data_IF_841370809671
#
_entry.id   IF_841370809671
#
_cell.length_a   1.000
_cell.length_b   1.000
_cell.length_c   1.000
_cell.angle_alpha   90.00
_cell.angle_beta   90.00
_cell.angle_gamma   90.00
#
_symmetry.space_group_name_H-M   'P 1'
#
loop_
_entity.id
_entity.type
_entity.pdbx_description
1 polymer ?
#
# COMPACT_ATOMS: atom_id res chain seq x y z
N UNK A 1 7.14 -10.94 9.59
CA UNK A 1 5.86 -9.98 8.94
C UNK A 1 4.97 -10.21 9.74
N UNK A 2 4.58 -8.88 9.85
CA UNK A 2 3.37 -8.62 10.81
C UNK A 2 1.85 -8.67 10.50
N UNK A 3 1.76 -9.02 9.18
CA UNK A 3 0.93 -8.69 7.99
C UNK A 3 -0.58 -8.79 9.04
N UNK A 4 -0.75 -9.86 9.67
CA UNK A 4 -1.93 -10.20 10.73
C UNK A 4 -2.33 -9.18 11.51
N UNK A 5 -2.15 -8.26 11.84
CA UNK A 5 -1.77 -6.96 12.89
C UNK A 5 -2.90 -5.87 12.74
N UNK A 6 -3.62 -5.65 11.81
CA UNK A 6 -4.74 -4.61 11.94
C UNK A 6 -5.92 -5.52 11.73
N UNK A 7 -5.90 -6.36 11.58
CA UNK A 7 -6.95 -7.72 11.59
C UNK A 7 -7.06 -8.12 12.87
N UNK A 8 -5.98 -8.63 13.61
CA UNK A 8 -6.33 -8.29 15.15
C UNK A 8 -6.78 -7.13 16.06
N UNK A 9 -6.17 -6.22 15.78
CA UNK A 9 -6.98 -5.27 16.34
C UNK A 9 -8.34 -4.73 15.74
N UNK A 10 -9.11 -5.14 14.53
CA UNK A 10 -10.58 -5.00 14.14
C UNK A 10 -11.30 -6.23 15.02
N UNK A 11 -10.96 -7.46 15.22
CA UNK A 11 -11.13 -8.28 16.02
C UNK A 11 -11.20 -8.11 17.37
N UNK A 12 -10.14 -6.77 18.11
CA UNK A 12 -10.73 -6.59 19.29
C UNK A 12 -11.53 -5.33 19.49
N UNK A 13 -11.59 -4.61 18.13
CA UNK A 13 -12.58 -3.40 18.43
C UNK A 13 -13.76 -3.86 18.74
N UNK A 14 -14.02 -5.10 17.81
CA UNK A 14 -15.39 -5.67 17.32
C UNK A 14 -16.04 -6.47 18.82
N UNK A 15 -15.28 -7.32 19.82
CA UNK A 15 -15.84 -7.81 20.09
C UNK A 15 -14.80 -8.33 21.60
N UNK A 16 -14.36 -6.86 22.13
CA UNK A 16 -13.39 -6.61 23.19
C UNK A 16 -12.85 -7.91 23.87
N UNK A 17 -11.95 -8.85 23.18
CA UNK A 17 -11.50 -9.62 23.36
C UNK A 17 -9.93 -9.57 23.61
N UNK A 18 -9.54 -9.16 24.80
CA UNK A 18 -8.03 -9.03 25.01
C UNK A 18 -6.71 -9.54 24.55
N UNK A 19 -7.13 -11.25 23.85
CA UNK A 19 -6.19 -12.15 23.21
C UNK A 19 -5.94 -11.38 22.04
N UNK A 20 -7.05 -11.07 21.55
CA UNK A 20 -6.33 -10.09 20.47
C UNK A 20 -5.19 -8.93 20.28
N UNK A 21 -5.78 -8.19 21.52
CA UNK A 21 -4.48 -7.07 21.57
C UNK A 21 -3.19 -7.73 21.94
N UNK A 22 -3.01 -8.71 22.98
CA UNK A 22 -2.08 -9.16 23.40
C UNK A 22 -1.09 -9.83 22.38
N UNK A 23 -1.98 -10.00 20.86
CA UNK A 23 -1.06 -10.61 20.03
C UNK A 23 -0.78 -9.88 19.31
N UNK A 24 -1.34 -8.58 18.77
CA UNK A 24 -0.92 -7.40 18.37
C UNK A 24 0.31 -7.18 18.84
N UNK A 25 -0.02 -6.60 19.93
CA UNK A 25 1.56 -6.24 21.11
C UNK A 25 2.47 -6.97 20.62
N UNK A 26 2.27 -8.53 20.41
CA UNK A 26 3.85 -9.47 20.48
C UNK A 26 4.03 -9.40 19.48
N UNK A 27 3.14 -8.82 17.70
CA UNK A 27 3.37 -8.89 16.70
C UNK A 27 4.39 -7.52 16.62
N UNK A 28 3.67 -6.27 17.14
CA UNK A 28 4.88 -5.05 17.42
C UNK A 28 6.03 -5.39 18.11
N UNK A 29 6.22 -6.23 19.02
CA UNK A 29 7.43 -6.61 19.89
C UNK A 29 8.24 -7.01 18.90
N UNK A 30 7.72 -7.88 18.56
CA UNK A 30 8.58 -8.73 17.49
C UNK A 30 9.15 -8.05 16.23
N UNK A 31 8.45 -6.61 15.99
CA UNK A 31 8.92 -6.19 14.26
C UNK A 31 9.82 -5.41 14.96
N UNK A 32 9.37 -4.90 16.25
CA UNK A 32 10.81 -3.68 17.00
C UNK A 32 11.88 -4.78 16.93
N UNK A 33 12.48 -6.04 16.90
CA UNK A 33 13.95 -6.20 16.49
C UNK A 33 14.06 -6.97 15.39
N UNK A 34 13.34 -6.13 14.20
CA UNK A 34 14.13 -6.22 13.15
C UNK A 34 15.01 -5.41 12.68
N UNK A 35 16.15 -5.39 12.12
CA UNK A 35 17.35 -4.56 11.22
C UNK A 35 16.34 -3.43 10.83
N UNK A 36 16.77 -2.47 10.78
CA UNK A 36 16.47 -1.08 10.14
C UNK A 36 17.01 -0.78 8.53
N UNK A 37 16.75 -0.17 7.60
CA UNK A 37 17.56 0.27 6.77
C UNK A 37 18.06 1.71 6.95
N UNK A 38 19.00 2.54 6.18
CA UNK A 38 19.41 3.80 6.22
C UNK A 38 18.28 4.92 6.26
N UNK A 39 17.13 4.40 6.06
CA UNK A 39 16.22 5.26 5.98
C UNK A 39 15.42 4.77 6.87
N UNK A 40 15.14 3.87 7.92
CA UNK A 40 14.61 4.11 9.16
C UNK A 40 13.52 2.65 9.05
N UNK A 41 13.32 2.26 7.63
CA UNK A 41 12.23 0.76 7.63
C UNK A 41 12.69 0.03 7.74
N UNK A 42 11.75 -1.48 8.47
CA UNK A 42 12.66 -2.43 8.96
C UNK A 42 12.81 -3.27 7.71
N UNK A 43 13.41 -4.07 7.70
CA UNK A 43 13.23 -5.19 7.05
C UNK A 43 12.13 -6.23 6.58
N UNK A 44 11.95 -6.67 5.66
CA UNK A 44 10.84 -7.29 5.12
C UNK A 44 10.95 -8.54 6.13
N UNK A 45 11.64 -9.49 5.49
CA UNK A 45 11.53 -10.88 6.21
C UNK A 45 13.67 -10.99 6.62
N UNK A 46 13.93 -10.49 7.81
CA UNK A 46 15.47 -10.41 7.85
C UNK A 46 15.71 -12.12 8.62
N UNK A 47 15.14 -12.93 8.68
CA UNK A 47 15.31 -15.07 8.87
C UNK A 47 15.38 -15.37 7.84
N UNK A 48 14.70 -14.71 6.63
CA UNK A 48 15.04 -15.37 4.95
C UNK A 48 15.73 -15.26 4.92
N UNK A 49 16.80 -15.76 3.73
CA UNK A 49 17.57 -16.33 3.13
C UNK A 49 17.55 -15.38 2.00
N UNK A 50 18.44 -14.29 1.21
CA UNK A 50 17.95 -13.81 -0.19
C UNK A 50 17.13 -12.41 0.32
N UNK A 51 16.21 -12.61 1.07
CA UNK A 51 15.01 -11.35 1.57
C UNK A 51 16.09 -10.64 2.45
N UNK A 52 17.19 -10.90 3.40
CA UNK A 52 17.46 -10.18 5.11
C UNK A 52 17.61 -8.87 4.70
N UNK A 53 18.33 -8.23 3.76
CA UNK A 53 18.59 -7.01 3.63
C UNK A 53 17.74 -6.19 2.45
N UNK A 54 16.45 -6.70 2.53
CA UNK A 54 15.58 -5.71 1.79
C UNK A 54 14.15 -5.46 2.16
N UNK A 55 13.89 -4.58 2.08
CA UNK A 55 12.48 -3.46 2.12
C UNK A 55 11.67 -3.76 1.10
N UNK A 56 10.59 -3.94 1.60
CA UNK A 56 9.50 -4.40 0.21
C UNK A 56 8.17 -3.47 0.15
N UNK A 57 7.59 -2.73 -0.94
CA UNK A 57 6.67 -1.60 -1.12
C UNK A 57 5.56 -2.14 -0.35
N UNK A 58 5.17 -3.49 -0.18
CA UNK A 58 3.77 -4.37 0.54
C UNK A 58 3.68 -3.93 1.75
N UNK A 59 4.77 -3.54 2.78
CA UNK A 59 5.36 -3.49 3.97
C UNK A 59 4.53 -1.78 4.44
N UNK A 60 4.63 -1.33 3.83
CA UNK A 60 3.68 0.25 3.80
C UNK A 60 2.19 0.61 3.96
N UNK A 61 1.55 -0.76 3.82
CA UNK A 61 0.07 -1.05 4.44
C UNK A 61 -0.06 -1.97 5.20
N UNK A 62 0.58 -2.60 5.44
CA UNK A 62 1.13 -3.89 6.68
C UNK A 62 1.40 -2.93 7.77
N UNK A 63 3.18 -2.20 7.80
CA UNK A 63 3.81 -2.00 9.12
C UNK A 63 2.75 -0.91 9.61
N UNK A 64 3.02 0.85 8.89
CA UNK A 64 2.42 1.48 9.40
C UNK A 64 1.68 1.96 10.56
N UNK A 65 0.26 1.81 9.22
CA UNK A 65 -1.10 2.08 9.59
C UNK A 65 -1.31 1.07 11.07
N UNK A 66 -0.58 -0.14 11.16
CA UNK A 66 -0.84 -1.53 12.13
C UNK A 66 -0.07 -0.69 13.22
N UNK A 67 1.05 -0.47 13.15
CA UNK A 67 1.50 0.45 14.85
C UNK A 67 0.75 1.97 14.98
N UNK A 68 0.33 2.59 14.02
CA UNK A 68 -0.51 3.94 14.41
C UNK A 68 -1.56 3.45 15.44
N UNK A 69 -2.51 2.52 14.69
CA UNK A 69 -3.51 1.98 15.18
C UNK A 69 -3.73 1.29 16.36
N UNK A 70 -2.80 0.43 16.66
CA UNK A 70 -2.22 0.63 17.93
C UNK A 70 -2.09 0.86 19.36
N UNK A 71 -1.31 1.72 18.57
CA UNK A 71 -0.33 3.16 19.53
C UNK A 71 -2.10 3.70 20.37
N UNK A 72 -3.26 4.08 19.35
CA UNK A 72 -4.04 5.07 19.63
C UNK A 72 -4.66 4.42 20.00
N UNK A 73 -5.19 2.94 20.30
CA UNK A 73 -6.03 2.04 20.73
C UNK A 73 -5.44 1.87 22.31
N UNK A 74 -4.20 1.58 22.58
CA UNK A 74 -3.32 1.59 23.71
C UNK A 74 -2.90 2.83 24.53
N UNK A 75 -3.09 4.09 23.91
CA UNK A 75 -2.83 5.52 24.24
C UNK A 75 -0.94 5.28 24.21
N UNK A 76 -0.52 5.02 23.51
CA UNK A 76 0.95 4.48 23.90
C UNK A 76 2.02 5.31 22.20
N UNK A 77 2.32 6.76 22.53
CA UNK A 77 2.76 7.45 21.28
C UNK A 77 3.96 6.71 20.72
N UNK A 78 4.50 5.93 21.26
CA UNK A 78 5.98 4.95 21.04
C UNK A 78 5.51 4.24 19.31
N UNK A 79 4.14 3.59 19.83
CA UNK A 79 4.02 2.86 18.43
C UNK A 79 3.32 3.56 17.26
N UNK A 80 2.70 4.78 17.72
CA UNK A 80 2.68 5.89 16.52
C UNK A 80 4.23 6.51 15.93
N UNK A 81 5.07 6.79 16.63
CA UNK A 81 6.13 7.42 16.35
C UNK A 81 6.72 6.15 15.25
N UNK A 82 6.91 4.72 15.71
CA UNK A 82 7.31 3.76 14.80
C UNK A 82 6.74 3.30 13.94
N UNK A 83 5.42 3.78 13.58
CA UNK A 83 4.58 3.33 12.81
C UNK A 83 5.54 4.81 11.59
N UNK A 84 5.31 5.75 12.00
CA UNK A 84 5.78 6.76 11.14
C UNK A 84 7.14 6.78 10.57
N UNK A 85 7.67 6.20 11.50
CA UNK A 85 9.53 6.08 10.97
C UNK A 85 9.30 4.90 10.28
N UNK A 86 8.61 4.12 10.13
CA UNK A 86 8.78 3.03 9.12
C UNK A 86 8.10 3.39 7.54
N UNK A 87 6.98 3.93 7.87
CA UNK A 87 6.18 4.95 6.43
C UNK A 87 7.08 5.58 6.05
N UNK A 88 7.87 6.37 6.87
CA UNK A 88 8.49 7.63 6.04
C UNK A 88 9.67 7.11 5.68
N UNK A 89 10.14 5.85 5.98
CA UNK A 89 11.89 5.07 5.82
C UNK A 89 11.20 4.55 4.29
N UNK A 90 10.41 3.85 4.56
CA UNK A 90 9.83 3.29 2.92
C UNK A 90 9.78 4.27 1.71
N UNK A 91 8.72 5.06 2.22
CA UNK A 91 8.89 6.09 1.35
C UNK A 91 10.02 6.83 0.96
N UNK A 92 11.20 7.16 1.88
CA UNK A 92 12.42 7.87 1.49
C UNK A 92 13.30 7.15 0.28
N UNK A 93 13.01 5.22 0.92
CA UNK A 93 14.08 4.31 0.54
C UNK A 93 13.10 4.53 -1.39
N UNK A 94 12.03 4.03 -1.54
CA UNK A 94 10.97 3.49 -2.82
C UNK A 94 10.42 4.66 -3.54
N UNK A 95 9.85 5.93 -3.03
CA UNK A 95 9.39 6.74 -4.05
C UNK A 95 10.09 7.67 -4.54
N UNK A 96 10.04 7.50 -6.42
CA UNK A 96 10.88 8.45 -7.16
C UNK A 96 10.51 9.67 -6.65
N UNK A 97 11.66 10.74 -6.54
CA UNK A 97 11.55 11.83 -6.41
C UNK A 97 12.55 12.60 -7.11
N UNK A 98 12.44 12.85 -8.35
CA UNK A 98 13.63 13.44 -9.53
C UNK A 98 13.02 14.07 -10.41
N UNK A 99 11.78 14.78 -10.13
CA UNK A 99 11.59 15.50 -11.47
C UNK A 99 11.19 14.83 -12.88
N UNK A 100 11.28 13.44 -12.87
CA UNK A 100 10.86 12.89 -13.94
C UNK A 100 9.52 12.06 -14.30
N UNK A 101 9.03 11.80 -15.59
CA UNK A 101 7.84 11.48 -15.50
C UNK A 101 6.90 10.30 -14.82
N UNK A 102 7.71 9.59 -13.81
CA UNK A 102 7.70 8.71 -12.97
C UNK A 102 7.68 9.00 -11.44
N UNK A 103 8.19 9.86 -11.21
CA UNK A 103 8.22 11.10 -9.99
C UNK A 103 6.94 11.11 -9.45
N UNK A 104 7.15 10.22 -8.08
CA UNK A 104 5.66 9.95 -7.25
C UNK A 104 5.41 8.60 -7.00
N UNK A 105 6.15 7.42 -8.30
CA UNK A 105 5.59 5.95 -8.33
C UNK A 105 6.45 5.80 -6.69
N UNK A 106 6.29 4.30 -6.41
CA UNK A 106 7.67 3.30 -6.24
C UNK A 106 7.54 2.21 -6.79
N UNK A 107 9.57 2.38 -6.16
CA UNK A 107 9.81 1.00 -6.50
C UNK A 107 9.09 -0.61 -5.83
N UNK A 108 9.51 -1.32 -6.23
CA UNK A 108 8.61 -2.47 -5.46
C UNK A 108 9.50 -2.64 -4.44
N UNK A 109 11.04 -2.80 -4.23
CA UNK A 109 11.78 -2.90 -3.38
C UNK A 109 13.51 -2.02 -3.35
N UNK A 110 13.89 -1.87 -1.97
CA UNK A 110 15.15 -1.60 -2.13
C UNK A 110 15.68 -2.54 -1.04
N UNK A 111 17.22 -2.64 -1.57
CA UNK A 111 18.23 -3.55 -0.80
C UNK A 111 19.31 -2.95 -0.72
N UNK A 112 19.98 -3.22 0.80
CA UNK A 112 20.55 -1.84 1.51
C UNK A 112 22.36 -1.96 0.60
N UNK A 113 22.63 -2.75 -0.37
CA UNK A 113 23.82 -2.61 -0.71
C UNK A 113 23.58 -2.30 -2.28
N UNK A 114 22.66 -2.51 -2.87
CA UNK A 114 22.13 -2.42 -4.22
C UNK A 114 21.07 -1.26 -4.84
N UNK A 115 20.31 -0.56 -3.99
CA UNK A 115 19.76 0.26 -3.32
C UNK A 115 18.03 -0.31 -4.32
N UNK A 116 17.25 1.27 -5.06
CA UNK A 116 16.16 0.24 -5.48
C UNK A 116 16.09 -0.63 -6.34
N UNK A 117 15.49 -1.82 -6.45
CA UNK A 117 15.10 -2.68 -7.22
C UNK A 117 13.86 -3.43 -7.33
N UNK A 118 13.86 -3.96 -7.96
CA UNK A 118 12.50 -4.42 -8.85
C UNK A 118 12.20 -3.98 -10.25
N UNK A 119 10.73 -3.27 -10.05
CA UNK A 119 9.82 -2.97 -11.05
C UNK A 119 8.96 -1.45 -10.38
N UNK A 120 8.77 -0.60 -11.03
CA UNK A 120 7.04 0.24 -10.44
C UNK A 120 6.09 -0.96 -10.92
N UNK A 121 5.86 -1.49 -9.86
CA UNK A 121 5.03 -2.73 -9.81
C UNK A 121 3.31 -1.93 -9.29
N UNK A 122 2.34 -2.46 -10.53
CA UNK A 122 1.09 -1.59 -10.36
C UNK A 122 0.31 -2.07 -8.42
N UNK A 123 0.61 -3.31 -8.09
CA UNK A 123 -0.12 -3.55 -6.64
C UNK A 123 0.60 -3.02 -5.63
N UNK A 124 2.39 -2.91 -5.79
CA UNK A 124 2.83 -2.23 -4.85
C UNK A 124 2.61 -0.77 -4.57
N UNK A 125 2.77 0.07 -5.75
CA UNK A 125 2.01 1.19 -5.85
C UNK A 125 0.84 1.51 -5.24
N UNK A 126 -0.35 0.23 -5.61
CA UNK A 126 -1.62 0.20 -4.52
C UNK A 126 -1.08 0.11 -3.15
N UNK A 127 -0.50 -0.90 -2.55
CA UNK A 127 0.02 -0.94 -1.35
C UNK A 127 0.52 0.39 -0.48
N UNK A 128 0.93 0.99 -1.32
CA UNK A 128 1.92 2.58 -1.12
C UNK A 128 0.79 3.49 -0.74
N UNK A 129 -0.17 3.72 -1.49
CA UNK A 129 -1.41 4.90 -1.69
C UNK A 129 -2.32 3.90 -0.66
N UNK A 130 -2.62 3.22 -0.69
CA UNK A 130 -3.83 2.51 0.71
C UNK A 130 -3.13 2.52 2.22
N UNK A 131 -1.90 1.93 2.00
CA UNK A 131 -0.74 2.86 3.71
C UNK A 131 -1.10 4.01 4.00
N UNK A 132 -0.02 4.87 2.57
CA UNK A 132 -0.44 6.50 3.21
C UNK A 132 -2.11 7.07 3.71
N UNK A 133 -2.77 6.69 2.82
CA UNK A 133 -4.22 7.41 3.23
C UNK A 133 -4.51 6.86 4.47
N UNK A 134 -4.29 5.46 4.93
CA UNK A 134 -5.03 5.03 6.16
C UNK A 134 -4.46 5.58 7.45
N UNK A 135 -2.85 5.51 6.95
CA UNK A 135 -1.83 6.96 7.75
C UNK A 135 -2.44 8.29 8.18
N UNK A 136 -2.37 9.02 7.23
CA UNK A 136 -2.81 10.19 6.92
C UNK A 136 -4.69 9.93 8.13
N UNK A 137 -5.70 9.33 8.04
CA UNK A 137 -6.71 8.97 8.53
C UNK A 137 -6.36 8.87 10.21
N UNK A 138 -5.31 8.18 10.03
CA UNK A 138 -5.24 8.09 11.61
C UNK A 138 -4.17 9.14 12.54
N UNK A 139 -3.36 9.86 11.85
CA UNK A 139 -2.82 11.14 12.31
C UNK A 139 -3.33 12.21 13.00
N UNK A 140 -3.61 13.08 13.91
CA UNK A 140 -3.86 14.04 14.28
C UNK A 140 -3.49 15.21 12.93
N UNK A 141 -4.60 16.30 12.91
CA UNK A 141 -4.35 17.09 12.00
C UNK A 141 -2.78 18.31 12.20
N UNK A 142 -2.96 17.98 13.35
CA UNK A 142 -1.75 18.76 13.76
C UNK A 142 -0.58 18.04 13.67
N UNK A 143 -0.31 17.09 13.12
CA UNK A 143 1.10 15.94 13.59
C UNK A 143 2.29 16.58 12.53
N UNK A 144 2.95 16.59 12.94
CA UNK A 144 4.27 17.10 12.72
C UNK A 144 4.92 16.79 11.32
N UNK A 145 4.48 15.20 11.19
CA UNK A 145 4.89 14.35 10.00
C UNK A 145 3.84 14.56 8.50
N UNK A 146 2.72 15.15 8.98
CA UNK A 146 1.08 15.06 8.16
C UNK A 146 1.33 16.25 6.73
N UNK A 147 2.16 17.03 7.15
CA UNK A 147 2.73 17.39 6.04
C UNK A 147 3.35 16.77 4.31
N UNK A 148 4.67 16.13 5.00
CA UNK A 148 5.42 15.30 4.38
C UNK A 148 4.90 14.33 3.75
N UNK A 149 3.72 13.68 4.59
CA UNK A 149 2.44 12.51 4.00
C UNK A 149 1.69 13.05 3.09
N UNK A 150 1.06 14.30 3.40
CA UNK A 150 0.21 14.54 2.32
C UNK A 150 0.68 15.09 0.67
N UNK A 151 2.48 15.66 0.74
CA UNK A 151 2.76 15.81 -0.12
C UNK A 151 3.11 14.46 -1.45
N UNK A 152 3.52 13.54 -0.22
CA UNK A 152 3.98 12.19 -0.89
C UNK A 152 2.64 11.27 -1.64
N UNK A 153 1.62 11.32 -1.09
CA UNK A 153 0.51 11.40 -1.13
C UNK A 153 0.12 12.08 -2.84
N UNK A 154 0.41 13.42 -3.14
CA UNK A 154 -0.50 14.17 -3.66
C UNK A 154 1.01 13.49 -5.48
N UNK A 155 1.95 13.42 -4.90
CA UNK A 155 2.61 13.27 -6.24
C UNK A 155 2.58 12.11 -6.53
N UNK A 156 2.21 10.90 -5.78
CA UNK A 156 1.76 9.53 -6.13
C UNK A 156 0.78 9.67 -6.94
N UNK A 157 -0.28 10.10 -6.50
CA UNK A 157 -1.70 10.08 -7.32
C UNK A 157 -1.60 10.80 -8.46
N UNK A 158 -0.69 12.12 -9.22
CA UNK A 158 -0.53 12.52 -10.12
C UNK A 158 0.27 12.07 -10.81
N UNK A 159 1.21 10.85 -10.56
CA UNK A 159 1.90 9.73 -11.14
C UNK A 159 1.03 8.99 -11.94
N UNK A 160 0.15 8.37 -10.63
CA UNK A 160 -1.10 7.57 -11.17
C UNK A 160 -1.92 7.50 -12.14
N UNK A 161 -2.08 9.02 -12.32
CA UNK A 161 -2.92 9.75 -12.88
C UNK A 161 -3.02 10.00 -14.50
N UNK A 162 -1.02 10.18 -14.63
CA UNK A 162 -0.78 10.12 -15.87
C UNK A 162 -0.62 8.68 -16.73
N UNK A 163 -0.59 7.66 -15.62
CA UNK A 163 -0.27 6.22 -16.57
C UNK A 163 -1.61 5.54 -16.64
N UNK A 164 -2.34 5.55 -15.69
CA UNK A 164 -4.00 5.54 -15.96
C UNK A 164 -4.41 5.02 -17.06
N UNK A 165 -4.63 3.32 -17.79
CA UNK A 165 -5.03 2.89 -18.83
C UNK A 165 -6.51 4.02 -19.47
N UNK A 166 -7.07 4.31 -20.75
CA UNK A 166 -8.66 4.61 -20.89
C UNK A 166 -9.49 3.41 -20.34
N UNK A 167 -9.12 2.20 -20.07
CA UNK A 167 -9.91 1.14 -19.47
C UNK A 167 -10.00 1.61 -17.86
N UNK A 168 -9.27 2.33 -16.82
CA UNK A 168 -9.36 2.42 -15.67
C UNK A 168 -8.19 1.52 -14.99
N UNK A 169 -7.30 0.72 -16.39
CA UNK A 169 -6.75 0.17 -15.39
C UNK A 169 -5.42 0.28 -15.23
N UNK A 170 -4.14 0.20 -14.80
CA UNK A 170 -2.60 -0.08 -15.36
C UNK A 170 -1.83 -1.07 -15.57
N UNK A 171 -1.18 -0.98 -16.15
CA UNK A 171 -0.23 -1.94 -16.72
C UNK A 171 0.53 -2.61 -15.40
N UNK A 172 0.84 -3.88 -15.30
CA UNK A 172 1.34 -4.50 -14.26
C UNK A 172 2.83 -4.20 -13.73
N UNK A 173 3.29 -3.51 -14.80
CA UNK A 173 4.01 -2.24 -14.48
C UNK A 173 4.32 -1.24 -14.72
N UNK A 174 3.80 0.18 -14.14
CA UNK A 174 3.46 1.24 -14.44
C UNK A 174 3.33 1.80 -15.26
N UNK A 175 5.10 1.46 -15.88
CA UNK A 175 5.54 2.88 -16.86
C UNK A 175 5.91 2.09 -18.15
N UNK A 176 5.63 0.81 -18.09
CA UNK A 176 5.65 -0.44 -19.64
C UNK A 176 3.92 -0.42 -20.18
N UNK A 177 4.25 0.12 -21.15
CA UNK A 177 2.74 -0.02 -22.07
C UNK A 177 3.17 -1.61 -22.59
N UNK A 178 4.27 -2.23 -22.60
CA UNK A 178 3.89 -3.48 -23.08
C UNK A 178 3.81 -4.51 -22.71
N UNK A 179 3.36 -4.26 -21.06
CA UNK A 179 3.01 -5.43 -19.99
C UNK A 179 1.44 -5.43 -19.52
N UNK A 180 0.82 -6.57 -19.47
CA UNK A 180 -0.36 -6.28 -19.29
C UNK A 180 -1.11 -5.10 -18.63
N UNK A 181 -2.41 -5.14 -18.60
CA UNK A 181 -3.07 -4.71 -17.78
C UNK A 181 -3.90 -5.59 -16.60
N UNK A 182 -3.76 -4.95 -15.15
CA UNK A 182 -4.29 -5.66 -13.77
C UNK A 182 -5.04 -4.68 -13.16
N UNK A 183 -5.56 -5.60 -12.53
CA UNK A 183 -6.80 -5.04 -11.79
C UNK A 183 -6.73 -4.42 -10.58
N UNK A 184 -5.82 -4.94 -9.75
CA UNK A 184 -5.56 -4.76 -8.22
C UNK A 184 -5.34 -2.97 -7.71
N UNK A 185 -4.23 -2.52 -8.82
CA UNK A 185 -4.47 -1.33 -8.46
C UNK A 185 -5.50 -0.30 -8.78
N UNK A 186 -6.43 -1.08 -9.68
CA UNK A 186 -7.43 -0.05 -9.45
C UNK A 186 -8.58 -0.61 -8.63
N UNK A 187 -8.63 -1.35 -8.06
CA UNK A 187 -9.41 -1.53 -6.85
C UNK A 187 -8.88 -0.79 -5.57
N UNK A 188 -7.66 -0.96 -5.40
CA UNK A 188 -7.30 -0.42 -4.45
C UNK A 188 -7.10 1.31 -4.66
N UNK A 189 -7.05 1.85 -5.57
CA UNK A 189 -6.83 3.51 -5.81
C UNK A 189 -8.49 3.91 -5.83
N UNK A 190 -9.54 3.00 -6.59
CA UNK A 190 -10.58 3.40 -6.22
C UNK A 190 -11.47 3.78 -4.81
N UNK A 191 -11.01 2.48 -3.83
CA UNK A 191 -10.55 2.58 -2.62
C UNK A 191 -10.42 3.53 -1.80
N UNK A 192 -8.79 3.98 -2.17
CA UNK A 192 -8.08 4.84 -1.41
C UNK A 192 -8.41 6.21 -2.03
N UNK A 193 -8.62 6.78 -2.97
CA UNK A 193 -9.01 8.03 -3.18
C UNK A 193 -10.43 8.58 -2.77
N UNK A 194 -11.21 7.33 -2.82
CA UNK A 194 -12.94 7.66 -2.11
C UNK A 194 -12.48 7.97 -0.78
N UNK A 195 -11.49 7.20 0.40
CA UNK A 195 -11.04 7.61 1.57
C UNK A 195 -10.44 8.89 1.83
N UNK A 196 -9.67 8.91 0.70
CA UNK A 196 -8.78 10.39 1.13
C UNK A 196 -9.75 11.46 0.58
N UNK A 197 -10.94 11.71 -0.33
CA UNK A 197 -12.22 12.44 -0.46
C UNK A 197 -12.54 12.74 1.18
N UNK A 198 -12.99 11.56 1.27
CA UNK A 198 -14.26 11.52 2.53
C UNK A 198 -13.23 12.07 3.96
N UNK A 199 -11.91 11.84 3.91
CA UNK A 199 -10.82 12.30 4.75
C UNK A 199 -10.63 13.90 4.44
N UNK A 200 -10.46 14.54 3.58
CA UNK A 200 -10.54 15.79 2.81
C UNK A 200 -9.02 16.07 2.59
N UNK A 201 -8.12 14.28 2.31
CA UNK A 201 -6.68 14.52 2.13
C UNK A 201 -6.07 14.98 1.12
N UNK A 202 -7.31 14.77 -0.13
CA UNK A 202 -7.29 15.22 -1.88
C UNK A 202 -8.54 15.96 -2.36
N UNK A 203 -8.68 16.79 -3.19
CA UNK A 203 -9.15 17.22 -3.97
C UNK A 203 -9.89 16.13 -4.95
N UNK A 204 -11.24 16.06 -4.49
CA UNK A 204 -12.32 15.41 -5.67
C UNK A 204 -12.49 16.14 -7.20
N UNK A 205 -12.02 17.56 -7.40
CA UNK A 205 -11.98 17.65 -8.16
C UNK A 205 -10.66 17.62 -8.77
N UNK A 206 -9.77 17.23 -8.69
CA UNK A 206 -8.23 16.67 -9.22
C UNK A 206 -8.50 15.25 -9.95
N UNK A 207 -8.77 14.57 -8.26
CA UNK A 207 -8.72 13.10 -9.05
C UNK A 207 -10.09 12.67 -9.16
N UNK A 208 -11.30 12.64 -8.91
CA UNK A 208 -12.38 12.20 -8.85
C UNK A 208 -12.44 11.10 -10.10
N UNK A 209 -12.01 12.28 -11.75
CA UNK A 209 -12.06 11.11 -13.01
C UNK A 209 -11.39 10.50 -12.70
N UNK A 210 -10.39 10.22 -12.06
CA UNK A 210 -9.51 8.85 -11.84
C UNK A 210 -9.83 8.18 -11.45
N UNK A 211 -10.34 8.25 -9.91
CA UNK A 211 -11.52 7.35 -9.10
C UNK A 211 -12.68 6.98 -9.76
N UNK A 212 -13.22 7.41 -10.49
CA UNK A 212 -14.74 6.49 -11.43
C UNK A 212 -14.05 5.94 -12.39
N UNK A 213 -12.78 6.24 -13.14
CA UNK A 213 -12.55 5.08 -14.22
C UNK A 213 -11.97 3.66 -13.46
N UNK A 214 -10.92 4.12 -12.49
CA UNK A 214 -10.22 3.01 -11.53
C UNK A 214 -11.88 1.82 -11.15
N UNK A 215 -12.79 2.30 -10.46
CA UNK A 215 -13.82 1.50 -10.58
C UNK A 215 -14.54 1.34 -10.89
N UNK A 216 -15.18 1.83 -12.16
CA UNK A 216 -15.24 1.22 -13.64
C UNK A 216 -14.87 0.25 -13.73
N UNK A 217 -13.28 0.48 -14.27
CA UNK A 217 -12.31 -0.50 -14.48
C UNK A 217 -12.17 -1.46 -13.43
N UNK A 218 -12.37 -1.22 -12.34
CA UNK A 218 -12.22 -2.66 -11.95
C UNK A 218 -13.38 -3.81 -11.65
N UNK A 219 -14.93 -2.93 -12.16
CA UNK A 219 -15.94 -3.70 -12.05
C UNK A 219 -16.11 -4.81 -13.26
N UNK A 220 -15.59 -3.60 -14.23
CA UNK A 220 -15.10 -4.49 -15.65
C UNK A 220 -14.55 -5.83 -15.69
N UNK A 221 -13.67 -6.45 -14.34
CA UNK A 221 -12.56 -6.79 -14.52
C UNK A 221 -13.43 -8.18 -12.99
N UNK A 222 -14.88 -7.89 -12.56
CA UNK A 222 -15.67 -8.86 -11.38
C UNK A 222 -16.26 -9.69 -13.03
N UNK A 223 -15.90 -10.91 -12.33
CA UNK A 223 -16.71 -11.98 -13.13
C UNK A 223 -18.50 -12.35 -12.70
N UNK A 224 -19.02 -12.96 -12.92
CA UNK A 224 -20.49 -13.85 -12.69
C UNK A 224 -20.51 -14.40 -11.38
N UNK A 225 -19.27 -14.71 -10.87
CA UNK A 225 -19.29 -15.37 -9.17
C UNK A 225 -18.85 -14.59 -8.53
N UNK A 226 -18.97 -13.06 -8.79
CA UNK A 226 -18.21 -11.89 -7.96
C UNK A 226 -16.70 -11.88 -7.62
N UNK A 227 -15.97 -12.59 -8.59
CA UNK A 227 -14.39 -12.20 -8.05
C UNK A 227 -13.89 -11.59 -9.39
N UNK A 228 -12.85 -10.96 -8.76
CA UNK A 228 -11.92 -10.22 -9.38
C UNK A 228 -11.21 -11.02 -10.31
N UNK A 229 -11.03 -11.07 -11.54
CA UNK A 229 -9.81 -11.46 -12.35
C UNK A 229 -9.08 -10.40 -12.71
N UNK A 230 -7.93 -10.85 -13.31
CA UNK A 230 -6.81 -10.03 -13.83
C UNK A 230 -5.96 -9.59 -12.49
N UNK A 231 -6.21 -10.46 -11.76
CA UNK A 231 -4.88 -10.14 -10.33
C UNK A 231 -3.70 -10.68 -10.96
N UNK A 232 -2.67 -10.47 -10.48
CA UNK A 232 -1.42 -11.11 -10.78
C UNK A 232 -0.77 -11.85 -9.66
N UNK A 233 -0.44 -13.08 -9.86
CA UNK A 233 -0.30 -14.10 -8.59
C UNK A 233 1.02 -13.57 -7.77
N UNK A 234 1.45 -14.09 -6.79
CA UNK A 234 2.51 -13.58 -5.81
C UNK A 234 3.69 -13.16 -6.91
N UNK A 235 4.10 -11.95 -6.48
CA UNK A 235 5.18 -11.39 -7.23
C UNK A 235 6.29 -11.15 -6.46
N UNK A 236 7.12 -11.72 -6.18
CA UNK A 236 8.88 -11.47 -6.01
C UNK A 236 9.34 -10.17 -6.46
N UNK A 237 10.25 -9.36 -6.22
CA UNK A 237 11.02 -8.79 -6.81
C UNK A 237 11.94 -9.33 -7.77
N UNK A 238 11.89 -8.85 -8.94
CA UNK A 238 12.60 -9.19 -10.04
C UNK A 238 13.18 -8.46 -10.99
N UNK A 239 13.34 -9.10 -12.36
CA UNK A 239 13.63 -8.64 -13.33
C UNK A 239 11.93 -7.98 -14.13
N UNK A 240 11.86 -7.51 -15.38
CA UNK A 240 11.07 -6.70 -15.75
C UNK A 240 9.97 -7.95 -16.31
N UNK A 241 10.84 -8.97 -16.89
CA UNK A 241 10.35 -10.29 -17.82
C UNK A 241 9.34 -10.78 -16.46
N UNK A 242 10.22 -11.26 -15.60
CA UNK A 242 9.30 -11.93 -14.52
C UNK A 242 7.77 -11.33 -14.20
N UNK A 243 7.67 -10.12 -14.23
CA UNK A 243 6.63 -8.78 -14.32
C UNK A 243 5.21 -9.17 -14.89
N UNK A 244 5.93 -9.04 -16.58
CA UNK A 244 5.61 -8.97 -17.68
C UNK A 244 4.73 -10.52 -18.39
N UNK A 245 5.64 -11.51 -17.31
CA UNK A 245 5.08 -12.84 -17.54
C UNK A 245 4.60 -13.59 -16.48
N UNK A 246 4.25 -12.97 -15.59
CA UNK A 246 3.24 -13.27 -14.46
C UNK A 246 2.15 -14.23 -15.06
N UNK A 247 1.98 -14.97 -14.29
CA UNK A 247 0.30 -15.63 -14.74
C UNK A 247 -0.56 -14.66 -13.71
N UNK A 248 -2.22 -14.38 -14.30
CA UNK A 248 -2.60 -13.88 -13.72
C UNK A 248 -4.27 -14.34 -13.63
N UNK A 249 -4.76 -14.22 -12.15
CA UNK A 249 -6.39 -14.92 -12.16
C UNK A 249 -7.07 -14.43 -11.46
N UNK A 250 -7.77 -15.04 -10.22
CA UNK A 250 -8.39 -14.95 -9.25
C UNK A 250 -7.37 -15.00 -7.46
N UNK A 251 -7.13 -14.11 -7.15
CA UNK A 251 -5.94 -14.01 -5.64
C UNK A 251 -7.08 -13.30 -4.73
N UNK A 252 -6.36 -13.64 -3.64
CA UNK A 252 -6.84 -12.99 -1.87
C UNK A 252 -6.39 -11.64 -2.11
N UNK A 253 -5.31 -11.58 -2.38
CA UNK A 253 -4.74 -9.77 -2.24
C UNK A 253 -5.32 -9.00 -3.50
N UNK A 254 -6.02 -9.37 -4.12
CA UNK A 254 -7.19 -8.92 -5.26
C UNK A 254 -8.87 -8.65 -4.70
N UNK A 255 -9.11 -9.75 -3.87
CA UNK A 255 -10.34 -9.86 -3.66
C UNK A 255 -10.68 -9.13 -2.25
N UNK A 256 -9.65 -8.61 -1.30
CA UNK A 256 -9.27 -8.39 -0.34
C UNK A 256 -10.23 -6.63 -0.61
N UNK A 257 -8.99 -5.87 -1.14
CA UNK A 257 -9.45 -4.67 -2.01
C UNK A 257 -10.62 -4.34 -2.86
N UNK A 258 -11.30 -5.93 -3.21
CA UNK A 258 -12.01 -5.32 -3.98
C UNK A 258 -13.80 -5.18 -3.06
N UNK A 259 -13.63 -5.83 -2.05
CA UNK A 259 -14.46 -5.95 -0.91
C UNK A 259 -14.57 -4.53 -0.10
N UNK A 260 -13.07 -4.53 -0.10
CA UNK A 260 -13.42 -2.71 0.84
C UNK A 260 -14.05 -2.11 -0.03
N UNK A 261 -13.76 -2.02 -1.90
CA UNK A 261 -14.43 -0.64 -2.57
C UNK A 261 -15.82 -0.80 -2.71
N UNK A 262 -16.31 -2.34 -2.69
CA UNK A 262 -17.57 -2.30 -2.60
C UNK A 262 -18.36 -2.10 -1.63
N UNK A 263 -17.58 -2.20 -0.40
CA UNK A 263 -18.45 -1.44 0.45
C UNK A 263 -19.01 -0.49 0.60
N UNK A 264 -17.90 0.92 0.30
CA UNK A 264 -18.28 2.15 0.04
C UNK A 264 -19.63 2.42 -1.04
N UNK A 265 -20.00 1.28 -1.73
CA UNK A 265 -21.38 1.93 -2.63
C UNK A 265 -22.30 1.22 -1.91
N UNK A 266 -22.33 0.48 -0.62
CA UNK A 266 -23.22 0.21 0.02
C UNK A 266 -23.91 1.11 1.13
N UNK A 267 -22.86 1.93 1.79
CA UNK A 267 -22.98 2.81 2.81
C UNK A 267 -23.40 3.99 2.36
#
# INVERSE_FOLDING_TARGET
>A
HIAPGSELLTMYEENGDVAFLEAAKKLAALNATFPKNPFGARMHQPNTPGWRKQIWVDCMDVDGPFLIRLGRIVGEVVYIEQGLEELLGYSKALQIDDGSSASGLFWHGYETNCGKNGQLWARGNGWALMGIVETLKLLPESHQSRPELLNRLLIQCQALKRYQSPSGLWNTVVTRPETYLESTLAVMSAWALREAFNARLLEESEFGEMENRARLGAHGCVNDDGELELVSEATPIGELKMYATRPFGVFPWGQGPLLLMISQEIL
#
